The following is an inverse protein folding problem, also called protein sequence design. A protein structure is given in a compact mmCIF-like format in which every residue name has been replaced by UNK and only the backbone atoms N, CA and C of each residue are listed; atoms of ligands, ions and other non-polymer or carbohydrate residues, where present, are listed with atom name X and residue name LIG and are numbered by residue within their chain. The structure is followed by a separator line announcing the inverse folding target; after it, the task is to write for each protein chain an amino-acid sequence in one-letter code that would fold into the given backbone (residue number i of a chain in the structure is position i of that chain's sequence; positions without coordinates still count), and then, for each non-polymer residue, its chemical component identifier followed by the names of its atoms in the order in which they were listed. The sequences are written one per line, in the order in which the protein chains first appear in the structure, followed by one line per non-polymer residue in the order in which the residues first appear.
data_IF_586295905219
#
_entry.id   IF_586295905219
#
_cell.length_a   1.000
_cell.length_b   1.000
_cell.length_c   1.000
_cell.angle_alpha   90.00
_cell.angle_beta   90.00
_cell.angle_gamma   90.00
#
_symmetry.space_group_name_H-M   'P 1'
#
loop_
_entity.id
_entity.type
_entity.pdbx_description
1 polymer ?
#
# COMPACT_ATOMS: atom_id res chain seq x y z
N UNK A 1 -25.38 5.25 -1.29
CA UNK A 1 -24.50 6.90 -1.90
C UNK A 1 -23.95 6.44 -0.12
N UNK A 2 -24.52 6.79 0.48
CA UNK A 2 -24.46 8.04 1.89
C UNK A 2 -23.40 6.95 2.76
N UNK A 3 -22.70 5.65 2.66
CA UNK A 3 -22.39 4.85 2.85
C UNK A 3 -20.92 4.77 2.14
N UNK A 4 -21.24 4.61 1.07
CA UNK A 4 -19.61 5.17 0.05
C UNK A 4 -19.03 6.56 0.32
N UNK A 5 -19.93 7.68 0.60
CA UNK A 5 -19.08 8.82 0.49
C UNK A 5 -18.23 8.57 2.15
N UNK A 6 -18.89 7.94 3.04
CA UNK A 6 -18.32 8.46 4.38
C UNK A 6 -16.90 7.42 4.38
N UNK A 7 -16.64 6.18 3.41
CA UNK A 7 -15.30 5.54 3.44
C UNK A 7 -14.52 6.13 2.26
N UNK A 8 -14.89 7.07 1.14
CA UNK A 8 -14.66 7.73 0.60
C UNK A 8 -13.67 8.67 1.56
N UNK A 9 -14.66 9.59 2.42
CA UNK A 9 -13.76 10.76 3.08
C UNK A 9 -12.82 10.04 4.26
N UNK A 10 -12.98 9.05 4.66
CA UNK A 10 -11.61 8.43 5.76
C UNK A 10 -10.67 7.72 4.93
N UNK A 11 -10.91 6.90 3.81
CA UNK A 11 -9.56 6.40 2.85
C UNK A 11 -9.05 7.96 2.33
N UNK A 12 -9.42 8.90 2.16
CA UNK A 12 -8.92 10.26 1.56
C UNK A 12 -8.23 10.91 3.32
N UNK A 13 -8.87 11.19 3.94
CA UNK A 13 -7.81 10.73 5.75
C UNK A 13 -6.84 10.38 5.75
N UNK A 14 -6.70 9.01 5.41
CA UNK A 14 -5.87 8.31 5.82
C UNK A 14 -4.98 8.45 4.92
N UNK A 15 -5.12 8.83 3.41
CA UNK A 15 -4.07 8.96 2.54
C UNK A 15 -3.16 10.52 2.83
N UNK A 16 -4.20 11.55 3.45
CA UNK A 16 -3.84 12.66 3.92
C UNK A 16 -2.67 12.41 4.76
N UNK A 17 -2.59 11.73 6.05
CA UNK A 17 -1.84 10.65 7.09
C UNK A 17 -0.39 10.20 6.09
N UNK A 18 -0.87 9.63 4.88
CA UNK A 18 0.12 8.88 4.44
C UNK A 18 1.42 9.61 4.07
N UNK A 19 1.20 10.95 3.02
CA UNK A 19 1.77 11.38 2.14
C UNK A 19 2.66 12.39 2.96
N UNK A 20 2.37 12.87 4.55
CA UNK A 20 3.36 13.06 5.26
C UNK A 20 4.73 12.29 5.39
N UNK A 21 4.68 11.31 5.13
CA UNK A 21 6.26 10.41 5.12
C UNK A 21 7.08 11.01 4.70
N UNK A 22 8.32 11.03 4.71
CA UNK A 22 9.37 11.66 4.19
C UNK A 22 9.68 10.76 2.77
N UNK A 23 9.87 11.31 1.65
CA UNK A 23 10.67 10.62 0.44
C UNK A 23 11.86 11.35 -0.02
N UNK A 24 12.24 10.18 -0.76
CA UNK A 24 13.85 10.64 -1.30
C UNK A 24 13.86 11.86 -2.06
N UNK A 25 14.48 12.79 -1.46
CA UNK A 25 14.64 14.75 -2.06
C UNK A 25 13.37 14.77 -2.19
N UNK A 26 11.70 14.04 -1.61
CA UNK A 26 10.49 15.03 -1.45
C UNK A 26 9.78 14.66 -2.93
N UNK A 27 10.74 13.47 -3.61
CA UNK A 27 10.19 13.01 -5.05
C UNK A 27 8.33 12.66 -4.88
N UNK A 28 8.31 12.30 -4.04
CA UNK A 28 6.50 11.72 -3.76
C UNK A 28 5.85 10.42 -5.10
N UNK A 29 7.19 10.02 -4.96
CA UNK A 29 6.54 8.74 -6.32
C UNK A 29 5.72 7.78 -5.98
N UNK A 30 5.02 7.52 -4.63
CA UNK A 30 4.27 6.96 -4.06
C UNK A 30 2.94 6.98 -5.27
N UNK A 31 1.83 6.09 -5.44
CA UNK A 31 0.23 6.36 -5.75
C UNK A 31 -0.50 5.46 -5.06
N UNK A 32 -1.64 5.99 -5.06
CA UNK A 32 -3.16 4.78 -4.66
C UNK A 32 -4.25 5.15 -5.32
N UNK A 33 -4.45 3.50 -5.55
CA UNK A 33 -5.89 3.35 -6.35
C UNK A 33 -6.63 2.81 -5.62
N UNK A 34 -7.82 3.32 -5.03
CA UNK A 34 -8.63 3.19 -4.70
C UNK A 34 -9.83 2.76 -4.88
N UNK A 35 -10.18 1.38 -4.85
CA UNK A 35 -11.45 0.67 -5.31
C UNK A 35 -12.24 0.25 -3.96
N UNK A 36 -13.55 1.51 -3.89
CA UNK A 36 -14.44 1.48 -2.49
C UNK A 36 -15.66 1.61 -3.48
N UNK A 37 -16.26 0.83 -4.54
CA UNK A 37 -17.54 0.25 -5.09
C UNK A 37 -17.71 -0.83 -4.45
N UNK A 38 -18.80 -1.60 -3.94
CA UNK A 38 -18.82 -3.33 -3.91
C UNK A 38 -19.00 -4.08 -5.01
N UNK A 39 -19.34 -3.93 -6.43
CA UNK A 39 -19.16 -4.31 -7.47
C UNK A 39 -17.71 -4.11 -7.71
N UNK A 40 -16.76 -3.33 -8.01
CA UNK A 40 -15.48 -3.21 -8.62
C UNK A 40 -14.81 -3.80 -7.39
N UNK A 41 -15.05 -3.99 -6.27
CA UNK A 41 -14.39 -4.36 -5.29
C UNK A 41 -14.56 -6.21 -5.35
N UNK A 42 -15.68 -6.34 -5.60
CA UNK A 42 -15.67 -7.79 -5.80
C UNK A 42 -15.42 -8.58 -7.13
N UNK A 43 -15.29 -7.67 -8.48
CA UNK A 43 -14.40 -8.13 -9.46
C UNK A 43 -13.32 -7.80 -8.83
N UNK A 44 -12.28 -7.29 -8.85
CA UNK A 44 -11.37 -6.80 -8.36
C UNK A 44 -10.62 -7.98 -7.66
N UNK A 45 -11.14 -9.00 -6.81
CA UNK A 45 -10.94 -9.51 -5.67
C UNK A 45 -10.97 -10.98 -6.52
N UNK A 46 -11.91 -11.19 -6.90
CA UNK A 46 -12.15 -12.32 -8.40
C UNK A 46 -10.50 -12.29 -9.16
N UNK A 47 -10.59 -11.04 -9.31
CA UNK A 47 -9.29 -11.12 -11.17
C UNK A 47 -7.70 -10.99 -10.69
N UNK A 48 -8.00 -10.31 -9.47
CA UNK A 48 -6.30 -9.87 -9.46
C UNK A 48 -6.05 -10.50 -7.92
N UNK A 49 -6.59 -11.38 -6.78
CA UNK A 49 -6.74 -11.72 -5.66
C UNK A 49 -5.98 -13.70 -5.79
N UNK A 50 -5.70 -14.19 -5.04
CA UNK A 50 -5.13 -15.60 -4.75
C UNK A 50 -6.63 -15.76 -3.81
N UNK A 51 -7.29 -16.86 -4.00
CA UNK A 51 -8.57 -17.35 -2.83
C UNK A 51 -8.44 -17.00 -1.31
N UNK A 52 -7.20 -17.36 -0.96
CA UNK A 52 -7.27 -16.99 0.57
C UNK A 52 -7.20 -15.54 0.33
N UNK A 53 -6.73 -14.73 -0.10
CA UNK A 53 -7.25 -13.10 -0.13
C UNK A 53 -7.98 -12.44 -0.49
N UNK A 54 -9.29 -13.21 -0.90
CA UNK A 54 -10.39 -12.68 -1.74
C UNK A 54 -11.39 -13.17 -0.11
N UNK A 55 -11.44 -14.06 0.74
CA UNK A 55 -11.87 -14.46 1.32
C UNK A 55 -11.19 -13.37 2.52
N UNK A 56 -10.03 -12.82 2.96
CA UNK A 56 -9.30 -12.07 3.67
C UNK A 56 -9.93 -10.90 3.18
N UNK A 57 -10.07 -10.16 2.07
CA UNK A 57 -10.28 -8.83 2.06
C UNK A 57 -12.45 -8.84 1.50
N UNK A 58 -12.80 -10.17 2.30
CA UNK A 58 -14.32 -9.91 1.96
C UNK A 58 -14.58 -8.49 3.07
N UNK A 59 -15.78 -7.78 2.23
CA UNK A 59 -16.59 -6.84 2.87
C UNK A 59 -15.02 -5.57 3.18
N UNK A 60 -14.11 -5.53 2.90
CA UNK A 60 -13.20 -4.07 2.82
C UNK A 60 -13.34 -3.27 2.06
N UNK A 61 -12.94 -2.08 1.79
CA UNK A 61 -12.34 -1.21 1.00
C UNK A 61 -10.93 -1.98 0.59
N UNK A 62 -10.56 -1.95 -0.85
CA UNK A 62 -9.56 -2.17 -1.62
C UNK A 62 -8.84 -0.83 -1.81
N UNK A 63 -7.09 -0.83 -1.75
CA UNK A 63 -6.27 0.62 -1.89
C UNK A 63 -4.63 -0.51 -2.98
N UNK A 64 -4.31 0.01 -3.65
CA UNK A 64 -3.30 -0.65 -4.72
C UNK A 64 -2.23 0.49 -4.49
N UNK A 65 -1.25 -0.02 -3.57
CA UNK A 65 -0.33 0.89 -3.84
C UNK A 65 1.02 0.32 -4.84
N UNK A 66 1.67 1.62 -5.62
CA UNK A 66 2.56 1.55 -6.37
C UNK A 66 3.18 2.71 -6.16
N UNK A 67 4.33 2.28 -6.92
CA UNK A 67 5.41 3.64 -7.22
C UNK A 67 5.98 3.70 -8.46
N UNK A 68 6.52 5.37 -8.51
CA UNK A 68 7.11 5.52 -10.26
C UNK A 68 8.54 4.94 -10.38
N UNK A 69 8.77 4.41 -11.15
CA UNK A 69 10.32 3.54 -11.43
C UNK A 69 11.38 4.37 -11.64
N UNK A 70 12.27 4.61 -11.72
CA UNK A 70 13.29 5.06 -12.32
C UNK A 70 13.48 6.74 -11.80
N UNK A 71 13.12 6.99 -10.78
CA UNK A 71 12.90 8.22 -10.18
C UNK A 71 13.83 8.00 -9.06
N UNK A 72 13.25 7.88 -7.67
CA UNK A 72 13.92 7.80 -6.65
C UNK A 72 15.08 7.02 -6.27
N UNK A 73 16.34 7.05 -6.51
CA UNK A 73 17.77 6.32 -5.81
C UNK A 73 18.13 6.70 -7.92
N UNK A 74 17.75 7.25 -8.38
CA UNK A 74 18.48 7.36 -9.92
C UNK A 74 19.05 9.36 -10.04
N UNK A 75 20.25 9.44 -10.89
CA UNK A 75 20.69 10.05 -11.11
C UNK A 75 20.02 10.44 -12.28
N UNK A 76 19.20 12.77 -11.94
CA UNK A 76 18.69 12.83 -12.68
C UNK A 76 19.11 12.96 -15.02
N UNK A 77 20.62 13.19 -14.90
CA UNK A 77 21.27 13.47 -16.00
C UNK A 77 21.58 12.15 -16.28
N UNK A 78 22.14 11.27 -16.33
CA UNK A 78 22.15 9.76 -16.53
C UNK A 78 21.17 8.94 -16.70
N UNK A 79 20.09 9.10 -15.48
CA UNK A 79 19.52 8.04 -15.76
C UNK A 79 19.52 6.59 -14.69
N UNK A 80 21.15 6.45 -14.34
CA UNK A 80 21.57 5.60 -14.14
C UNK A 80 21.16 5.57 -12.05
N UNK A 81 21.14 4.37 -11.85
CA UNK A 81 20.81 4.07 -10.24
C UNK A 81 22.18 4.91 -9.68
N UNK A 82 22.25 5.62 -8.63
CA UNK A 82 22.99 6.11 -7.46
C UNK A 82 23.59 5.06 -6.37
N UNK A 83 23.11 3.78 -6.21
CA UNK A 83 23.87 2.86 -5.44
C UNK A 83 23.21 1.51 -5.88
N UNK A 84 23.26 0.51 -5.34
CA UNK A 84 22.98 -0.69 -5.68
C UNK A 84 22.05 -1.04 -5.51
N UNK A 85 20.78 -0.01 -4.66
CA UNK A 85 19.61 -0.68 -4.33
C UNK A 85 18.59 -0.04 -5.16
N UNK A 86 19.02 0.69 -6.38
CA UNK A 86 18.11 1.26 -7.66
C UNK A 86 16.67 1.14 -6.87
N UNK A 87 15.54 0.64 -7.73
CA UNK A 87 13.98 1.42 -7.62
C UNK A 87 13.78 0.44 -5.94
N UNK A 88 15.18 -0.07 -5.38
CA UNK A 88 14.52 -0.60 -3.21
C UNK A 88 14.22 0.76 -3.35
N UNK A 89 14.86 1.82 -3.32
CA UNK A 89 14.21 3.06 -2.32
C UNK A 89 12.66 3.67 -3.10
N UNK A 90 12.83 3.14 -4.00
CA UNK A 90 10.81 3.32 -3.92
C UNK A 90 10.27 2.63 -3.27
N UNK A 91 10.24 1.53 -3.23
CA UNK A 91 9.68 0.66 -1.91
C UNK A 91 10.25 0.77 -0.42
N UNK A 92 11.04 1.38 -0.53
CA UNK A 92 11.22 2.46 0.68
C UNK A 92 10.51 2.98 1.15
N UNK A 93 10.36 4.15 0.04
CA UNK A 93 9.71 5.47 0.43
C UNK A 93 8.31 5.02 0.51
N UNK A 94 7.81 4.21 -0.20
CA UNK A 94 6.16 3.42 -0.19
C UNK A 94 6.45 2.95 1.17
N UNK A 95 6.72 2.18 1.62
CA UNK A 95 6.98 1.52 3.19
C UNK A 95 6.61 2.53 4.02
N UNK A 96 7.34 3.69 3.94
CA UNK A 96 6.95 4.53 5.48
C UNK A 96 6.02 5.27 4.50
N UNK A 97 5.27 5.68 3.83
CA UNK A 97 4.10 6.09 3.89
C UNK A 97 3.11 5.21 3.85
N UNK A 98 2.96 3.62 3.83
CA UNK A 98 1.96 2.64 4.12
C UNK A 98 1.99 2.39 5.78
N UNK A 99 3.22 2.40 6.31
CA UNK A 99 2.76 2.41 7.41
C UNK A 99 2.26 3.88 7.90
N UNK A 100 2.29 4.76 7.96
CA UNK A 100 1.43 6.18 8.37
C UNK A 100 0.09 5.57 7.82
N UNK A 101 -0.24 5.09 6.70
CA UNK A 101 -1.48 4.80 5.82
C UNK A 101 -2.15 3.77 7.16
N UNK A 102 -1.41 2.70 7.45
CA UNK A 102 -1.90 1.91 8.78
C UNK A 102 -2.23 2.20 10.16
N UNK A 103 -1.36 3.27 10.57
CA UNK A 103 -1.56 3.82 11.78
C UNK A 103 -2.59 4.69 12.07
N UNK A 104 -2.90 5.52 10.70
CA UNK A 104 -3.81 6.84 10.96
C UNK A 104 -5.27 5.48 10.59
N UNK A 105 -5.23 4.27 10.02
CA UNK A 105 -6.42 3.66 9.94
C UNK A 105 -6.74 3.19 11.25
N UNK A 106 -6.10 2.66 11.50
CA UNK A 106 -5.73 2.51 13.03
C UNK A 106 -6.79 3.27 14.45
N UNK A 107 -6.12 4.53 13.62
CA UNK A 107 -6.04 5.46 14.78
C UNK A 107 -7.96 5.68 14.50
N UNK A 108 -8.23 5.64 13.55
CA UNK A 108 -10.07 5.85 12.66
C UNK A 108 -10.13 4.82 13.16
N UNK A 109 -10.21 3.54 14.00
CA UNK A 109 -10.65 2.42 14.63
C UNK A 109 -11.32 2.09 13.47
N UNK A 110 -10.56 1.88 12.36
CA UNK A 110 -10.42 0.75 10.95
C UNK A 110 -9.62 0.04 11.16
N UNK A 111 -9.14 -1.39 10.74
CA UNK A 111 -8.40 -2.88 10.46
C UNK A 111 -7.42 -2.48 8.77
N UNK A 112 -6.94 -3.29 9.04
CA UNK A 112 -5.57 -3.08 7.36
C UNK A 112 -5.24 -4.48 7.31
N UNK A 113 -5.04 -4.97 6.24
CA UNK A 113 -4.27 -6.13 6.05
C UNK A 113 -3.06 -5.58 4.56
N UNK A 114 -2.22 -5.91 4.54
CA UNK A 114 -1.00 -5.30 3.87
C UNK A 114 -1.05 -7.11 2.81
N UNK A 115 -1.52 -6.96 1.53
CA UNK A 115 -1.42 -8.34 0.96
C UNK A 115 -0.19 -8.41 -0.10
N UNK A 116 0.68 -8.93 0.16
CA UNK A 116 2.04 -9.11 -1.40
C UNK A 116 1.93 -10.22 -2.14
N UNK A 117 1.14 -11.24 -1.69
CA UNK A 117 0.66 -12.11 -3.02
C UNK A 117 -1.29 -12.19 -3.79
N UNK A 118 -0.62 -11.40 -4.80
CA UNK A 118 -1.59 -10.59 -5.92
C UNK A 118 -1.24 -10.98 -7.38
N UNK A 119 -2.24 -10.93 -8.30
CA UNK A 119 -1.40 -10.17 -9.83
C UNK A 119 -1.32 -9.50 -9.99
N UNK A 120 0.46 -9.25 -10.27
CA UNK A 120 0.70 -7.86 -10.65
C UNK A 120 -0.08 -7.22 -12.33
N UNK A 121 -0.28 -7.86 -13.07
CA UNK A 121 -0.57 -7.96 -14.15
C UNK A 121 -2.01 -7.99 -14.42
N UNK A 122 -2.80 -8.48 -14.00
CA UNK A 122 -4.15 -8.21 -13.47
C UNK A 122 -4.45 -7.34 -13.40
N UNK A 123 -3.92 -6.82 -11.72
CA UNK A 123 -4.09 -5.47 -11.66
C UNK A 123 -3.94 -4.40 -12.25
N UNK A 124 -2.43 -4.37 -13.28
CA UNK A 124 -2.41 -3.21 -13.84
C UNK A 124 -3.55 -3.35 -15.37
N UNK A 125 -3.78 -4.52 -16.06
CA UNK A 125 -4.99 -4.05 -16.63
C UNK A 125 -6.16 -3.79 -15.70
N UNK A 126 -6.47 -3.83 -15.00
CA UNK A 126 -8.05 -4.09 -14.30
C UNK A 126 -8.14 -2.35 -13.71
N UNK A 127 -6.42 -1.63 -13.41
CA UNK A 127 -6.63 -0.32 -12.95
C UNK A 127 -6.00 0.54 -14.32
N UNK A 128 -5.87 0.48 -15.53
CA UNK A 128 -4.54 1.29 -16.40
C UNK A 128 -3.25 1.65 -15.59
N UNK A 129 -2.84 1.19 -14.57
CA UNK A 129 -1.66 1.43 -13.95
C UNK A 129 -0.54 1.74 -15.11
N UNK A 130 -0.15 2.38 -15.19
CA UNK A 130 1.23 2.83 -16.25
C UNK A 130 2.28 2.11 -16.22
N UNK A 131 2.60 1.89 -17.13
CA UNK A 131 4.32 1.32 -17.38
C UNK A 131 5.07 1.56 -16.07
N UNK A 132 5.47 2.58 -16.38
CA UNK A 132 6.25 3.25 -15.38
C UNK A 132 6.19 3.22 -13.83
N UNK A 133 5.04 2.46 -13.76
CA UNK A 133 4.22 2.31 -12.35
C UNK A 133 5.14 1.50 -11.57
N UNK A 134 5.63 0.37 -10.33
CA UNK A 134 5.52 -0.44 -9.75
C UNK A 134 4.35 -0.92 -9.01
N UNK A 135 3.66 -1.86 -8.87
CA UNK A 135 2.30 -2.09 -8.20
C UNK A 135 3.42 -3.36 -7.33
N UNK A 136 3.13 -2.98 -5.93
CA UNK A 136 3.86 -3.59 -4.92
C UNK A 136 2.68 -4.18 -4.01
N UNK A 137 1.40 -3.78 -3.41
CA UNK A 137 0.70 -4.34 -2.64
C UNK A 137 -0.57 -4.24 -2.66
N UNK A 138 -1.79 -4.78 -2.56
CA UNK A 138 -3.11 -4.23 -2.05
C UNK A 138 -3.16 -4.48 -0.72
N UNK A 139 -3.86 -3.12 -0.45
CA UNK A 139 -4.08 -2.88 1.25
C UNK A 139 -5.83 -3.06 1.17
N UNK A 140 -6.62 -4.17 2.29
CA UNK A 140 -7.81 -4.08 2.15
C UNK A 140 -7.79 -3.51 4.07
N UNK A 141 -8.89 -2.70 3.81
CA UNK A 141 -9.17 -1.63 5.02
C UNK A 141 -10.97 -1.73 5.07
N UNK A 142 -10.67 -1.80 6.63
CA UNK A 142 -12.43 -2.22 7.09
C UNK A 142 -12.24 -2.52 8.43
N UNK A 143 -13.61 -3.17 9.20
CA UNK A 143 -13.59 -3.56 10.02
C UNK A 143 -13.11 -4.89 10.41
N UNK A 144 -12.16 -5.01 11.32
CA UNK A 144 -11.68 -6.50 11.24
C UNK A 144 -12.67 -7.59 12.00
N UNK A 145 -13.05 -8.75 11.60
CA UNK A 145 -13.96 -9.34 11.93
C UNK A 145 -13.45 -10.61 13.14
N UNK A 146 -12.30 -10.13 13.95
CA UNK A 146 -11.62 -11.24 14.88
C UNK A 146 -10.58 -10.48 15.58
N UNK A 147 -10.65 -10.36 16.88
CA UNK A 147 -9.24 -9.58 17.57
C UNK A 147 -8.39 -10.79 17.66
N UNK A 148 -7.51 -10.74 16.36
CA UNK A 148 -5.89 -11.00 16.42
C UNK A 148 -5.10 -10.62 17.06
N UNK A 149 -4.40 -11.68 18.37
CA UNK A 149 -3.21 -11.43 19.07
C UNK A 149 -2.17 -11.14 18.25
N UNK A 150 -1.28 -10.27 18.86
CA UNK A 150 -0.08 -9.88 18.04
C UNK A 150 1.17 -10.66 18.27
N UNK A 151 1.89 -11.33 17.12
CA UNK A 151 2.78 -11.97 16.66
C UNK A 151 4.21 -11.37 17.66
N UNK A 152 4.56 -12.25 18.08
CA UNK A 152 5.73 -12.11 19.24
C UNK A 152 6.79 -11.64 18.30
N UNK A 153 6.95 -10.37 18.75
CA UNK A 153 8.55 -9.13 17.90
C UNK A 153 9.80 -9.94 18.28
N UNK A 154 11.02 -9.97 17.71
CA UNK A 154 12.21 -9.72 17.91
C UNK A 154 12.49 -8.64 18.59
N UNK A 155 13.13 -8.90 19.96
CA UNK A 155 14.13 -7.82 20.96
C UNK A 155 14.56 -6.90 20.49
N UNK A 156 14.89 -5.47 20.70
CA UNK A 156 16.25 -5.09 20.12
C UNK A 156 17.52 -5.43 20.16
N UNK A 157 17.82 -6.30 21.41
CA UNK A 157 19.27 -7.13 20.83
C UNK A 157 19.87 -8.15 19.88
N UNK A 158 18.47 -8.26 19.60
CA UNK A 158 18.22 -9.58 18.34
C UNK A 158 18.55 -8.53 17.05
N UNK A 159 18.17 -7.35 16.90
CA UNK A 159 18.11 -6.80 15.51
C UNK A 159 18.78 -5.26 15.64
N UNK A 160 19.20 -4.70 16.60
CA UNK A 160 20.34 -3.68 16.60
C UNK A 160 21.32 -3.77 17.19
N UNK A 161 22.64 -3.23 17.14
CA UNK A 161 23.69 -2.99 17.72
C UNK A 161 24.59 -1.91 17.91
N UNK A 162 25.02 -2.02 18.93
CA UNK A 162 25.56 -0.46 19.15
C UNK A 162 26.74 -0.62 19.22
N UNK A 163 27.64 0.34 19.06
CA UNK A 163 29.02 0.53 18.93
C UNK A 163 29.11 1.91 19.68
#
# INVERSE_FOLDING_TARGET
RQRQMCIRDRVETIINAAILAPSWKNLQTSRYYCILSDEKIEEFRQKCLPEFNQKNAEGAALVVATFVKGCVGFDRLSGEPVNECGNGWGYYDLGLQNENFVLKAKELGLDTLIMGIRDGEAIRNFLDVPENEQVVSVIAVGYGAKDVQMPKRKSVSEIAKFY
#
